data_IF_343807017575
#
_entry.id   IF_343807017575
#
_cell.length_a   1.000
_cell.length_b   1.000
_cell.length_c   1.000
_cell.angle_alpha   90.00
_cell.angle_beta   90.00
_cell.angle_gamma   90.00
#
_symmetry.space_group_name_H-M   'P 1'
#
loop_
_entity.id
_entity.type
_entity.pdbx_description
1 polymer ?
#
# COMPACT_ATOMS: atom_id res chain seq x y z
N UNK A 1 -0.14 37.35 26.45
CA UNK A 1 0.97 37.43 25.34
C UNK A 1 1.92 36.02 25.43
N UNK A 2 2.81 35.50 26.38
CA UNK A 2 3.25 34.28 26.04
C UNK A 2 2.99 33.22 26.29
N UNK A 3 1.76 32.58 26.54
CA UNK A 3 0.80 31.75 26.24
C UNK A 3 0.27 31.42 25.08
N UNK A 4 0.00 32.39 24.01
CA UNK A 4 -0.65 32.63 22.32
C UNK A 4 0.78 31.96 22.02
N UNK A 5 1.88 32.65 22.33
CA UNK A 5 3.23 32.27 21.00
C UNK A 5 3.31 30.35 21.26
N UNK A 6 3.23 30.34 22.37
CA UNK A 6 3.00 28.56 23.20
C UNK A 6 2.14 27.38 22.29
N UNK A 7 0.94 28.12 22.38
CA UNK A 7 -0.02 27.65 21.65
C UNK A 7 0.28 27.51 20.28
N UNK A 8 0.51 28.48 19.83
CA UNK A 8 0.70 28.72 18.04
C UNK A 8 1.73 27.60 17.33
N UNK A 9 3.10 27.55 18.38
CA UNK A 9 3.62 26.19 18.40
C UNK A 9 3.41 25.10 18.52
N UNK A 10 2.49 24.87 19.19
CA UNK A 10 2.14 23.48 19.64
C UNK A 10 1.51 22.99 18.27
N UNK A 11 0.19 24.37 17.83
CA UNK A 11 -0.22 24.02 16.49
C UNK A 11 0.34 23.51 15.64
N UNK A 12 1.25 24.14 15.39
CA UNK A 12 2.52 24.66 14.47
C UNK A 12 3.14 22.75 14.37
N UNK A 13 3.69 22.48 15.53
CA UNK A 13 4.49 20.79 16.06
C UNK A 13 2.90 19.93 15.31
N UNK A 14 1.53 19.82 15.76
CA UNK A 14 0.82 19.17 15.31
C UNK A 14 0.22 18.84 13.97
N UNK A 15 0.25 19.83 13.07
CA UNK A 15 0.06 20.14 12.13
C UNK A 15 1.30 19.43 11.01
N UNK A 16 2.73 19.26 11.61
CA UNK A 16 3.65 18.67 11.08
C UNK A 16 3.23 16.99 11.56
N UNK A 17 2.39 16.47 12.40
CA UNK A 17 2.36 14.89 12.51
C UNK A 17 1.50 14.65 11.56
N UNK A 18 0.33 15.47 10.87
CA UNK A 18 -0.68 15.03 10.62
C UNK A 18 -0.20 14.69 8.50
N UNK A 19 1.04 14.68 8.23
CA UNK A 19 1.83 14.32 6.87
C UNK A 19 1.76 12.51 7.24
N UNK A 20 0.94 12.11 7.89
CA UNK A 20 1.67 10.54 7.32
C UNK A 20 0.13 10.68 6.23
N UNK A 21 0.03 10.87 4.91
CA UNK A 21 -0.50 10.65 3.81
C UNK A 21 0.00 9.60 3.43
N UNK A 22 -1.17 8.76 2.87
CA UNK A 22 -0.82 7.72 2.30
C UNK A 22 -0.22 6.66 2.09
N UNK A 23 0.17 5.76 3.25
CA UNK A 23 0.92 4.70 3.57
C UNK A 23 0.54 4.01 1.97
N UNK A 24 1.76 3.93 1.44
CA UNK A 24 1.65 2.86 0.41
C UNK A 24 1.61 1.23 0.78
N UNK A 25 1.00 0.41 0.46
CA UNK A 25 1.23 -1.06 1.08
C UNK A 25 2.69 -1.48 1.11
N UNK A 26 3.03 -1.94 2.49
CA UNK A 26 4.36 -2.15 2.80
C UNK A 26 4.71 -3.44 2.48
N UNK A 27 5.72 -4.05 1.61
CA UNK A 27 6.03 -5.90 1.72
C UNK A 27 6.16 -6.43 2.50
N UNK A 28 5.79 -7.41 2.54
CA UNK A 28 6.40 -8.00 4.29
C UNK A 28 6.72 -9.38 3.70
N UNK A 29 6.45 -10.36 2.53
CA UNK A 29 7.21 -11.63 2.33
C UNK A 29 6.43 -11.37 0.48
N UNK A 30 7.13 -12.88 0.15
CA UNK A 30 6.47 -13.39 -1.19
C UNK A 30 6.67 -14.87 -0.60
N UNK A 31 6.15 -15.48 -1.95
CA UNK A 31 6.29 -16.78 -2.82
C UNK A 31 6.29 -16.79 -4.51
N UNK A 32 7.25 -17.86 -4.55
CA UNK A 32 7.07 -18.05 -6.15
C UNK A 32 6.21 -19.46 -6.03
N UNK A 33 5.24 -19.44 -7.12
CA UNK A 33 4.60 -20.59 -6.84
C UNK A 33 4.52 -20.93 -8.96
N UNK A 34 5.25 -21.99 -9.35
CA UNK A 34 5.10 -22.00 -10.82
C UNK A 34 5.65 -20.77 -11.18
N UNK A 35 4.91 -20.56 -12.48
CA UNK A 35 4.95 -18.47 -12.95
C UNK A 35 4.21 -17.66 -12.16
N UNK A 36 4.08 -17.73 -10.96
CA UNK A 36 3.09 -16.96 -10.22
C UNK A 36 4.20 -16.24 -9.32
N UNK A 37 4.47 -15.32 -9.11
CA UNK A 37 4.70 -14.41 -7.53
C UNK A 37 3.89 -13.64 -6.63
N UNK A 38 3.35 -14.52 -5.95
CA UNK A 38 2.35 -14.15 -4.84
C UNK A 38 3.38 -13.32 -3.54
N UNK A 39 3.00 -12.26 -3.18
CA UNK A 39 3.59 -11.10 -2.77
C UNK A 39 2.33 -10.81 -1.56
N UNK A 40 2.64 -11.00 0.10
CA UNK A 40 1.80 -10.36 0.81
C UNK A 40 2.51 -9.00 1.51
N UNK A 41 1.33 -7.82 1.49
CA UNK A 41 1.98 -6.22 1.86
C UNK A 41 0.94 -6.04 2.73
N UNK A 42 1.20 -4.85 3.68
CA UNK A 42 0.73 -4.70 4.50
C UNK A 42 -1.11 -4.29 4.29
N UNK A 43 -1.78 -4.22 2.93
CA UNK A 43 -2.94 -4.05 2.87
C UNK A 43 -3.26 -5.34 2.05
N UNK A 44 -2.41 -6.60 1.63
CA UNK A 44 -3.42 -7.99 1.54
C UNK A 44 -2.66 -8.04 0.49
N UNK A 45 -2.94 -8.93 -0.52
CA UNK A 45 -2.12 -9.82 -1.49
C UNK A 45 -2.05 -9.06 -2.80
N UNK A 46 -0.86 -9.20 -3.83
CA UNK A 46 -0.61 -8.90 -4.78
C UNK A 46 -0.35 -10.65 -5.67
N UNK A 47 -0.92 -11.08 -6.82
CA UNK A 47 -0.03 -11.86 -7.83
C UNK A 47 0.20 -11.52 -8.96
N UNK A 48 1.31 -11.81 -9.56
CA UNK A 48 1.59 -11.40 -10.38
C UNK A 48 2.22 -12.90 -11.28
N UNK A 49 1.21 -12.74 -12.29
CA UNK A 49 1.28 -14.33 -13.07
C UNK A 49 2.05 -13.81 -14.47
N UNK A 50 2.99 -14.16 -14.71
CA UNK A 50 4.00 -14.33 -15.97
C UNK A 50 3.29 -15.49 -17.10
N UNK A 51 2.66 -15.06 -18.07
CA UNK A 51 2.38 -15.45 -18.98
C UNK A 51 3.63 -15.81 -20.27
N UNK A 52 4.60 -14.64 -20.86
CA UNK A 52 5.39 -14.40 -21.91
C UNK A 52 6.30 -14.04 -21.29
N UNK A 53 7.98 -13.88 -21.81
CA UNK A 53 9.01 -12.96 -21.15
C UNK A 53 8.51 -11.52 -21.04
N UNK A 54 7.29 -11.00 -21.58
CA UNK A 54 7.27 -9.31 -21.94
C UNK A 54 5.33 -9.25 -21.38
N UNK A 55 4.72 -10.45 -20.76
CA UNK A 55 3.77 -10.23 -20.69
C UNK A 55 3.26 -10.97 -19.00
N UNK A 56 2.83 -9.54 -17.98
CA UNK A 56 2.92 -10.34 -17.05
C UNK A 56 1.11 -9.56 -16.68
N UNK A 57 0.51 -10.40 -15.88
CA UNK A 57 -1.18 -10.26 -15.53
C UNK A 57 -0.96 -9.96 -13.76
N UNK A 58 -1.49 -8.63 -13.03
CA UNK A 58 -0.95 -8.11 -12.10
C UNK A 58 -2.96 -8.15 -11.18
N UNK A 59 -2.81 -8.96 -10.10
CA UNK A 59 -4.23 -8.77 -9.51
C UNK A 59 -3.56 -8.45 -7.86
N UNK A 60 -4.75 -7.54 -7.82
CA UNK A 60 -4.31 -6.64 -5.98
C UNK A 60 -5.59 -7.15 -5.74
N UNK A 61 -5.45 -7.93 -4.46
CA UNK A 61 -6.81 -8.01 -3.72
C UNK A 61 -6.53 -7.87 -1.95
N UNK A 62 -6.69 -6.35 -1.72
CA UNK A 62 -7.09 -5.62 -0.51
C UNK A 62 -7.64 -6.37 0.01
N UNK A 63 -7.60 -6.15 1.56
CA UNK A 63 -7.87 -7.28 2.38
C UNK A 63 -9.37 -6.73 2.39
N UNK A 64 -10.29 -7.44 2.18
CA UNK A 64 -12.13 -7.37 2.17
C UNK A 64 -12.45 -7.69 0.80
N UNK A 65 -11.75 -7.12 -0.22
CA UNK A 65 -11.69 -6.77 -1.60
C UNK A 65 -11.93 -7.95 -2.32
N UNK A 66 -13.13 -8.58 -3.03
CA UNK A 66 -12.73 -9.18 -4.17
C UNK A 66 -12.78 -9.21 -5.73
N UNK A 67 -11.48 -8.60 -6.06
CA UNK A 67 -11.44 -8.52 -7.72
C UNK A 67 -12.08 -9.60 -8.22
N UNK A 68 -13.23 -8.97 -9.13
CA UNK A 68 -14.02 -9.10 -10.62
C UNK A 68 -12.68 -10.32 -11.44
N UNK A 69 -12.97 -11.13 -12.56
CA UNK A 69 -12.56 -12.07 -13.29
C UNK A 69 -12.15 -10.82 -14.60
N UNK A 70 -10.63 -10.81 -14.43
CA UNK A 70 -10.65 -10.16 -15.89
C UNK A 70 -11.27 -10.35 -17.22
N UNK A 71 -11.44 -9.44 -17.98
CA UNK A 71 -12.05 -9.29 -19.13
C UNK A 71 -11.09 -9.57 -20.41
N UNK A 72 -9.73 -9.75 -20.51
CA UNK A 72 -8.70 -9.28 -21.66
C UNK A 72 -8.33 -10.57 -22.13
#
# INVERSE_FOLDING_TARGET
MRYFITFRRLLAALALFTVTGLAAADYQSHRQLGNQLLLTTSDGELAITFFQPQVAEVHYQSAGVKQLPSFA
#
